data_IF_096880044736
#
_entry.id   IF_096880044736
#
_cell.length_a   1.000
_cell.length_b   1.000
_cell.length_c   1.000
_cell.angle_alpha   90.00
_cell.angle_beta   90.00
_cell.angle_gamma   90.00
#
_symmetry.space_group_name_H-M   'P 1'
#
loop_
_entity.id
_entity.type
_entity.pdbx_description
1 polymer ?
#
# COMPACT_ATOMS: atom_id res chain seq x y z
N UNK A 1 -59.52 20.46 23.15
CA UNK A 1 -57.98 19.77 22.75
C UNK A 1 -57.85 20.11 21.92
N UNK A 2 -56.86 20.59 21.37
CA UNK A 2 -56.74 21.15 19.90
C UNK A 2 -55.42 19.75 19.31
N UNK A 3 -56.05 19.29 17.89
CA UNK A 3 -55.58 18.31 16.92
C UNK A 3 -54.20 19.16 16.60
N UNK A 4 -53.63 18.39 16.38
CA UNK A 4 -52.08 18.91 15.99
C UNK A 4 -52.27 17.49 14.62
N UNK A 5 -52.12 18.19 13.75
CA UNK A 5 -52.28 17.40 11.87
C UNK A 5 -50.38 17.36 11.92
N UNK A 6 -50.33 15.84 11.35
CA UNK A 6 -48.98 15.39 11.35
C UNK A 6 -48.58 16.08 9.95
N UNK A 7 -47.46 17.07 9.71
CA UNK A 7 -47.16 17.58 8.49
C UNK A 7 -46.83 16.32 7.28
N UNK A 8 -47.32 16.61 6.12
CA UNK A 8 -47.60 15.34 5.27
C UNK A 8 -45.48 15.64 4.32
N UNK A 9 -45.12 14.61 5.18
CA UNK A 9 -43.71 14.34 4.42
C UNK A 9 -43.76 14.52 2.96
N UNK A 10 -43.48 14.85 2.57
CA UNK A 10 -43.29 15.37 0.84
C UNK A 10 -42.71 14.42 0.22
N UNK A 11 -43.53 13.33 -0.39
CA UNK A 11 -43.50 12.18 -1.49
C UNK A 11 -42.15 12.96 -2.01
N UNK A 12 -40.85 13.37 -2.21
CA UNK A 12 -40.25 13.84 -3.19
C UNK A 12 -39.61 12.47 -4.02
N UNK A 13 -40.43 12.06 -5.18
CA UNK A 13 -39.97 10.79 -6.27
C UNK A 13 -38.73 11.56 -6.37
N UNK A 14 -37.58 10.32 -5.64
CA UNK A 14 -36.42 9.98 -6.00
C UNK A 14 -36.25 9.66 -7.24
N UNK A 15 -36.58 10.12 -8.60
CA UNK A 15 -36.34 10.23 -10.09
C UNK A 15 -34.53 9.93 -9.50
N UNK A 16 -34.04 8.69 -9.30
CA UNK A 16 -32.40 8.62 -9.67
C UNK A 16 -32.20 8.68 -11.12
N UNK A 17 -31.80 9.22 -11.44
CA UNK A 17 -31.15 9.72 -12.78
C UNK A 17 -29.59 8.79 -13.05
N UNK A 18 -30.40 7.31 -13.39
CA UNK A 18 -29.15 6.70 -13.14
C UNK A 18 -28.48 6.56 -15.17
N UNK A 19 -28.70 7.82 -15.84
CA UNK A 19 -28.15 7.87 -16.87
C UNK A 19 -26.75 8.56 -17.03
N UNK A 20 -25.90 8.28 -15.43
CA UNK A 20 -24.94 9.28 -15.60
C UNK A 20 -23.72 8.33 -16.27
N UNK A 21 -23.79 6.84 -16.63
CA UNK A 21 -22.78 6.09 -17.48
C UNK A 21 -23.34 6.40 -18.99
N UNK A 22 -24.31 7.05 -18.96
CA UNK A 22 -24.93 6.77 -20.55
C UNK A 22 -23.71 7.97 -21.51
N UNK A 23 -23.00 7.14 -22.31
CA UNK A 23 -21.41 7.19 -22.65
C UNK A 23 -22.21 8.41 -23.79
N UNK A 24 -22.32 9.68 -23.70
CA UNK A 24 -22.21 10.50 -25.01
C UNK A 24 -21.47 10.10 -25.68
N UNK A 25 -21.00 9.59 -26.49
CA UNK A 25 -20.63 9.65 -28.15
C UNK A 25 -20.29 10.59 -28.76
N UNK A 26 -20.04 11.74 -28.24
CA UNK A 26 -20.23 13.11 -29.06
C UNK A 26 -18.50 13.15 -29.84
N UNK A 27 -18.17 11.83 -30.91
CA UNK A 27 -17.33 12.74 -31.69
C UNK A 27 -17.26 11.83 -32.71
N UNK A 28 -16.31 12.16 -34.32
CA UNK A 28 -17.14 12.26 -35.33
C UNK A 28 -15.94 10.48 -35.86
N UNK A 29 -16.53 10.33 -36.79
CA UNK A 29 -16.14 8.99 -37.67
C UNK A 29 -14.87 8.37 -37.88
N UNK A 30 -13.84 9.25 -37.80
CA UNK A 30 -12.65 9.31 -37.98
C UNK A 30 -10.92 10.00 -37.36
N UNK A 31 -11.32 9.73 -35.84
CA UNK A 31 -10.41 9.50 -35.36
C UNK A 31 -9.93 8.13 -34.71
N UNK A 32 -8.47 7.95 -35.56
CA UNK A 32 -7.70 7.13 -35.19
C UNK A 32 -7.13 6.58 -33.55
N UNK A 33 -7.25 8.02 -32.83
CA UNK A 33 -6.58 7.67 -31.16
C UNK A 33 -7.93 7.36 -30.32
N UNK A 34 -9.16 6.37 -31.08
CA UNK A 34 -10.27 6.27 -30.47
C UNK A 34 -10.17 5.32 -29.56
N UNK A 35 -10.29 5.67 -28.10
CA UNK A 35 -10.71 4.20 -27.05
C UNK A 35 -12.21 3.55 -28.06
N UNK A 36 -11.47 1.90 -28.29
CA UNK A 36 -12.85 1.28 -28.66
C UNK A 36 -13.84 1.21 -27.69
N UNK A 37 -15.16 1.42 -28.40
CA UNK A 37 -16.48 1.37 -27.90
C UNK A 37 -16.71 -0.25 -27.09
N UNK A 38 -16.14 -0.50 -26.52
CA UNK A 38 -16.62 -2.00 -26.20
C UNK A 38 -18.09 -2.04 -25.87
N UNK A 39 -18.96 -3.03 -26.16
CA UNK A 39 -19.95 -3.83 -25.43
C UNK A 39 -20.00 -3.38 -24.02
N UNK A 40 -21.22 -2.84 -23.16
CA UNK A 40 -21.40 -3.29 -22.06
C UNK A 40 -21.31 -4.66 -22.00
N UNK A 41 -19.98 -5.32 -20.74
CA UNK A 41 -19.94 -6.45 -20.28
C UNK A 41 -21.27 -7.07 -19.79
N UNK A 42 -22.12 -7.97 -20.43
CA UNK A 42 -23.08 -8.83 -20.08
C UNK A 42 -23.35 -9.22 -18.49
N UNK A 43 -22.42 -9.71 -18.09
CA UNK A 43 -22.22 -9.86 -17.13
C UNK A 43 -22.14 -8.55 -15.78
N UNK A 44 -23.44 -7.73 -16.06
CA UNK A 44 -23.85 -6.65 -14.93
C UNK A 44 -23.98 -7.66 -13.79
N UNK A 45 -23.23 -7.21 -12.47
CA UNK A 45 -23.22 -8.13 -11.26
C UNK A 45 -24.63 -7.88 -10.56
N UNK A 46 -25.65 -7.93 -11.00
CA UNK A 46 -27.17 -7.81 -10.03
C UNK A 46 -26.69 -8.14 -9.62
N UNK A 47 -26.40 -9.28 -8.43
CA UNK A 47 -25.89 -9.92 -7.52
C UNK A 47 -24.77 -9.38 -6.28
N UNK A 48 -24.54 -7.75 -6.42
CA UNK A 48 -23.54 -7.43 -5.15
C UNK A 48 -24.32 -8.27 -3.99
N UNK A 49 -23.41 -9.53 -3.62
CA UNK A 49 -23.78 -10.42 -2.32
C UNK A 49 -22.18 -8.77 -1.39
N UNK A 50 -23.03 -8.37 -0.18
CA UNK A 50 -22.06 -7.44 0.67
C UNK A 50 -21.38 -8.83 1.22
N UNK A 51 -20.51 -8.44 1.56
CA UNK A 51 -19.25 -9.10 3.01
C UNK A 51 -20.08 -8.89 4.07
N UNK A 52 -20.80 -9.99 4.72
CA UNK A 52 -21.07 -9.37 6.24
C UNK A 52 -19.95 -9.34 7.19
N UNK A 53 -20.01 -8.25 7.10
CA UNK A 53 -18.95 -7.85 8.14
C UNK A 53 -19.59 -7.90 9.73
N UNK A 54 -18.97 -8.83 10.62
CA UNK A 54 -19.60 -9.22 11.89
C UNK A 54 -18.95 -7.69 12.97
N UNK A 55 -20.26 -7.25 13.73
CA UNK A 55 -20.16 -6.18 14.19
C UNK A 55 -18.84 -6.54 15.39
N UNK A 56 -18.08 -5.34 15.70
CA UNK A 56 -16.82 -5.68 16.36
C UNK A 56 -16.72 -4.57 16.96
N UNK A 57 -16.41 -4.30 18.40
CA UNK A 57 -16.00 -3.09 19.13
C UNK A 57 -15.03 -2.04 18.40
N UNK A 58 -14.93 -0.95 18.69
CA UNK A 58 -14.09 -0.33 18.18
C UNK A 58 -12.57 -0.46 19.25
N UNK A 59 -11.31 -0.85 18.91
CA UNK A 59 -10.59 -0.85 19.71
C UNK A 59 -9.41 -0.16 19.57
N UNK A 60 -9.58 1.25 20.23
CA UNK A 60 -8.27 1.91 19.84
C UNK A 60 -6.88 2.02 21.33
N UNK A 61 -5.98 1.76 20.61
CA UNK A 61 -5.25 1.51 21.01
C UNK A 61 -4.13 2.44 21.51
N UNK A 62 -3.97 3.13 22.81
CA UNK A 62 -3.20 4.31 22.97
C UNK A 62 -2.18 4.15 22.05
N UNK A 63 -1.54 5.06 21.44
CA UNK A 63 0.02 5.30 20.60
C UNK A 63 0.52 5.39 21.61
N UNK A 64 2.15 4.84 21.39
CA UNK A 64 3.40 5.36 21.87
C UNK A 64 3.60 6.95 21.85
N UNK A 65 3.88 7.64 22.98
CA UNK A 65 4.14 8.85 23.11
C UNK A 65 5.09 9.41 22.06
N UNK A 66 6.28 8.86 22.11
CA UNK A 66 6.97 8.76 21.10
C UNK A 66 7.31 8.41 19.34
N UNK A 67 7.70 9.10 18.45
CA UNK A 67 8.02 8.56 17.10
C UNK A 67 8.73 7.57 17.03
N UNK A 68 9.38 7.67 18.12
CA UNK A 68 10.54 6.36 17.72
C UNK A 68 9.77 5.35 18.40
N UNK A 69 9.26 5.23 19.43
CA UNK A 69 8.37 3.90 20.06
C UNK A 69 7.10 3.71 19.41
N UNK A 70 6.37 4.60 18.35
CA UNK A 70 5.56 3.92 17.35
C UNK A 70 6.36 3.52 16.15
N UNK A 71 7.87 4.09 15.97
CA UNK A 71 8.31 2.71 14.66
C UNK A 71 8.90 1.70 15.15
N UNK A 72 9.00 1.68 16.01
CA UNK A 72 9.82 0.25 16.74
C UNK A 72 8.53 -0.68 17.39
N UNK A 73 7.09 -0.43 17.09
CA UNK A 73 5.66 -1.18 17.13
C UNK A 73 5.87 -1.41 15.73
N UNK A 74 6.27 -0.87 14.57
CA UNK A 74 6.00 -1.66 13.40
C UNK A 74 7.14 -2.34 12.84
N UNK A 75 8.24 -1.71 13.46
CA UNK A 75 9.81 -2.42 12.81
C UNK A 75 10.33 -3.17 14.64
N UNK A 76 10.24 -3.52 14.86
CA UNK A 76 10.78 -4.38 15.97
C UNK A 76 12.25 -4.45 15.95
N UNK A 77 13.21 -4.24 17.26
CA UNK A 77 14.18 -4.09 17.22
C UNK A 77 14.42 -5.50 17.13
N UNK A 78 14.23 -6.21 17.72
CA UNK A 78 14.33 -7.38 17.27
C UNK A 78 14.69 -8.18 15.64
N UNK A 79 13.82 -7.24 15.12
CA UNK A 79 13.93 -7.48 13.51
C UNK A 79 15.50 -6.79 13.01
N UNK A 80 15.57 -5.78 13.79
CA UNK A 80 16.98 -4.70 13.26
C UNK A 80 17.88 -5.26 13.50
N UNK A 81 17.92 -5.79 14.72
CA UNK A 81 19.19 -6.76 14.86
C UNK A 81 19.41 -7.83 14.09
N UNK A 82 18.53 -9.16 13.65
CA UNK A 82 18.02 -9.89 12.91
C UNK A 82 19.11 -9.90 11.58
N UNK A 83 18.21 -8.34 10.92
CA UNK A 83 18.97 -7.99 9.84
C UNK A 83 20.53 -7.39 9.81
N UNK A 84 20.90 -6.58 10.51
CA UNK A 84 22.48 -6.64 11.06
C UNK A 84 23.15 -7.57 10.86
N UNK A 85 23.06 -8.71 11.77
CA UNK A 85 23.26 -9.93 11.73
C UNK A 85 23.19 -10.74 10.53
N UNK A 86 22.36 -10.52 9.59
CA UNK A 86 22.13 -11.40 8.70
C UNK A 86 23.12 -10.59 7.40
N UNK A 87 23.09 -9.14 7.60
CA UNK A 87 23.63 -8.57 6.45
C UNK A 87 25.20 -8.55 6.39
N UNK A 88 26.01 -8.77 7.76
CA UNK A 88 27.06 -8.43 8.34
C UNK A 88 27.64 -10.35 7.94
N UNK A 89 26.76 -10.66 8.78
CA UNK A 89 27.32 -12.66 7.45
C UNK A 89 27.44 -13.06 6.54
N UNK A 90 26.32 -11.89 5.46
CA UNK A 90 26.25 -12.01 4.24
C UNK A 90 27.65 -11.73 3.59
N UNK A 91 27.54 -10.19 3.94
CA UNK A 91 29.28 -9.77 3.82
C UNK A 91 30.33 -10.36 3.97
N UNK A 92 30.31 -11.06 4.87
CA UNK A 92 31.86 -11.61 5.18
C UNK A 92 31.62 -13.22 4.42
N UNK A 93 30.81 -13.88 4.25
CA UNK A 93 30.33 -14.51 3.27
C UNK A 93 30.68 -14.65 1.88
N UNK A 94 30.57 -13.12 0.98
CA UNK A 94 30.94 -13.09 -0.04
C UNK A 94 32.61 -12.45 -0.31
N UNK A 95 33.10 -12.22 1.04
CA UNK A 95 34.52 -11.88 0.56
C UNK A 95 35.29 -12.76 0.80
N UNK A 96 34.78 -13.49 2.19
CA UNK A 96 35.69 -15.22 2.33
C UNK A 96 35.41 -16.16 0.72
N UNK A 97 34.45 -15.85 -0.44
CA UNK A 97 33.85 -16.47 -1.48
C UNK A 97 34.70 -16.12 -2.50
N UNK A 98 35.47 -14.75 -2.33
CA UNK A 98 36.04 -13.75 -3.21
C UNK A 98 35.00 -13.42 -4.08
N UNK A 99 33.96 -13.04 -3.80
CA UNK A 99 33.05 -12.30 -4.46
C UNK A 99 31.96 -11.38 -4.54
N UNK A 100 31.58 -10.24 -5.33
CA UNK A 100 31.08 -9.01 -4.36
C UNK A 100 29.49 -9.25 -4.52
N UNK A 101 28.87 -10.93 -4.90
CA UNK A 101 27.26 -10.30 -5.25
C UNK A 101 26.68 -12.03 -6.03
N UNK A 102 25.83 -12.06 -5.64
CA UNK A 102 24.43 -13.72 -6.08
C UNK A 102 25.20 -14.09 -7.03
N UNK A 103 25.78 -13.21 -7.95
CA UNK A 103 25.95 -13.90 -9.69
C UNK A 103 27.61 -14.19 -9.92
N UNK A 104 28.24 -14.36 -8.54
CA UNK A 104 29.52 -14.95 -8.49
C UNK A 104 30.78 -14.09 -9.03
N UNK A 105 30.26 -12.96 -9.14
CA UNK A 105 31.34 -11.89 -9.76
C UNK A 105 32.39 -11.48 -8.94
N UNK A 106 33.76 -11.61 -9.29
CA UNK A 106 34.69 -11.70 -8.89
C UNK A 106 34.83 -10.31 -7.65
N UNK A 107 35.64 -10.46 -7.05
CA UNK A 107 36.55 -9.47 -6.21
C UNK A 107 37.55 -8.81 -6.62
N UNK A 108 37.63 -7.63 -7.16
CA UNK A 108 38.89 -7.20 -8.31
C UNK A 108 39.29 -5.77 -6.88
N UNK A 109 40.36 -5.53 -7.00
CA UNK A 109 41.40 -4.79 -6.19
C UNK A 109 40.73 -3.40 -5.40
N UNK A 110 39.85 -2.95 -6.35
CA UNK A 110 38.84 -1.75 -6.56
C UNK A 110 37.02 -2.12 -5.83
N UNK A 111 37.00 -3.19 -5.41
CA UNK A 111 35.99 -3.42 -4.96
C UNK A 111 35.69 -2.81 -4.02
N UNK A 112 34.52 -2.18 -3.48
CA UNK A 112 34.03 -0.98 -2.55
C UNK A 112 33.32 -2.58 -1.38
N UNK A 113 33.67 -3.76 -1.38
CA UNK A 113 33.07 -4.55 -0.45
C UNK A 113 34.42 -4.77 0.15
N UNK A 114 35.83 -4.75 0.04
CA UNK A 114 36.64 -4.73 0.74
C UNK A 114 37.12 -3.31 1.62
N UNK A 115 36.36 -2.64 1.49
CA UNK A 115 36.08 -1.19 2.42
C UNK A 115 34.94 -1.54 3.42
N UNK A 116 34.34 -2.37 3.55
CA UNK A 116 33.06 -2.52 4.27
C UNK A 116 33.61 -2.72 5.63
N UNK A 117 33.05 -2.26 6.85
CA UNK A 117 33.28 -2.41 8.20
C UNK A 117 32.29 -3.01 8.73
N UNK A 118 31.06 -2.98 8.48
CA UNK A 118 30.13 -3.81 9.00
C UNK A 118 28.88 -2.69 8.94
N UNK A 119 27.74 -3.02 9.35
CA UNK A 119 26.29 -2.53 10.07
C UNK A 119 26.38 -2.44 11.30
N UNK A 120 25.98 -1.16 11.80
CA UNK A 120 25.37 -1.70 13.59
C UNK A 120 24.23 -0.52 13.69
N UNK A 121 23.26 -0.68 14.54
CA UNK A 121 22.23 -0.24 14.83
C UNK A 121 22.21 1.54 14.36
N UNK A 122 22.91 2.29 14.59
CA UNK A 122 22.67 3.50 14.47
C UNK A 122 22.73 3.89 13.24
N UNK A 123 23.51 3.45 12.50
CA UNK A 123 23.51 2.97 10.68
C UNK A 123 21.89 2.98 9.94
N UNK A 124 22.04 1.54 10.62
CA UNK A 124 20.15 1.30 9.91
C UNK A 124 19.13 1.98 10.31
N UNK A 125 19.18 2.68 11.46
CA UNK A 125 17.63 3.57 11.91
C UNK A 125 18.06 4.91 10.83
N UNK A 126 19.41 5.79 10.70
CA UNK A 126 19.89 7.02 9.45
C UNK A 126 18.92 6.17 8.79
N UNK A 127 19.44 4.90 8.06
CA UNK A 127 19.29 4.26 6.62
C UNK A 127 17.80 4.52 6.31
N UNK A 128 16.74 3.88 7.79
CA UNK A 128 15.29 3.64 7.73
C UNK A 128 14.81 4.97 7.83
N UNK A 129 15.39 6.04 8.64
CA UNK A 129 15.07 7.51 8.31
C UNK A 129 14.66 8.31 6.96
N UNK A 130 16.01 8.11 6.03
CA UNK A 130 15.78 8.26 4.31
C UNK A 130 14.93 7.49 3.96
N UNK A 131 14.30 6.69 3.91
CA UNK A 131 13.77 5.86 3.33
C UNK A 131 12.25 5.87 3.46
N UNK A 132 11.97 6.80 4.14
CA UNK A 132 10.43 6.77 4.74
C UNK A 132 10.10 8.64 4.79
#
# INVERSE_FOLDING_TARGET
MTSQSIPDVLQASCDFDDHSFHTHSQRAADDPTGVPVFPPEEAVGDDFTPFNIEYRDFHINILPPTPLELFQLLTPISLIHSWIGYTNAWVAYLIENGIIDNWNTPISKGSRILKWEGISTPPVYVWLRVMI
#
